data_IF_886707161674
#
_entry.id   IF_886707161674
#
_cell.length_a   1.000
_cell.length_b   1.000
_cell.length_c   1.000
_cell.angle_alpha   90.00
_cell.angle_beta   90.00
_cell.angle_gamma   90.00
#
_symmetry.space_group_name_H-M   'P 1'
#
loop_
_entity.id
_entity.type
_entity.pdbx_description
1 polymer ?
#
# COMPACT_ATOMS: atom_id res chain seq x y z
N UNK A 1 -8.10 -19.75 -15.51
CA UNK A 1 -9.41 -19.13 -14.94
C UNK A 1 -9.51 -18.09 -15.50
N UNK A 2 -10.23 -17.11 -16.43
CA UNK A 2 -10.35 -15.80 -17.09
C UNK A 2 -11.18 -14.81 -15.67
N UNK A 3 -10.96 -13.65 -15.71
CA UNK A 3 -11.51 -12.22 -14.83
C UNK A 3 -12.94 -12.72 -14.83
N UNK A 4 -12.97 -12.78 -16.28
CA UNK A 4 -14.92 -13.32 -16.07
C UNK A 4 -15.06 -14.43 -15.48
N UNK A 5 -14.77 -15.61 -15.64
CA UNK A 5 -15.08 -16.67 -14.99
C UNK A 5 -14.68 -16.61 -13.39
N UNK A 6 -14.04 -15.82 -12.85
CA UNK A 6 -14.10 -15.41 -11.33
C UNK A 6 -15.31 -14.35 -11.06
N UNK A 7 -15.29 -13.77 -11.58
CA UNK A 7 -16.77 -12.81 -11.52
C UNK A 7 -17.85 -13.44 -11.38
N UNK A 8 -18.46 -14.06 -12.47
CA UNK A 8 -19.15 -15.44 -12.71
C UNK A 8 -19.26 -16.01 -11.32
N UNK A 9 -17.90 -16.92 -11.06
CA UNK A 9 -18.15 -17.17 -10.10
C UNK A 9 -18.47 -17.02 -8.74
N UNK A 10 -17.72 -15.55 -8.33
CA UNK A 10 -18.07 -14.55 -6.99
C UNK A 10 -19.68 -14.28 -6.93
N UNK A 11 -20.59 -14.32 -7.94
CA UNK A 11 -21.75 -13.48 -8.65
C UNK A 11 -22.49 -14.47 -7.39
N UNK A 12 -22.26 -16.34 -7.82
CA UNK A 12 -23.38 -16.94 -7.62
C UNK A 12 -23.10 -17.99 -6.34
N UNK A 13 -21.95 -17.20 -5.49
CA UNK A 13 -21.64 -17.35 -4.03
C UNK A 13 -23.11 -17.00 -3.46
N UNK A 14 -22.94 -17.76 -2.06
CA UNK A 14 -23.61 -17.29 -0.86
C UNK A 14 -22.80 -16.00 -0.26
N UNK A 15 -23.27 -14.79 0.57
CA UNK A 15 -22.60 -14.18 1.41
C UNK A 15 -21.55 -14.91 2.37
N UNK A 16 -21.91 -15.41 2.97
CA UNK A 16 -21.14 -16.92 3.74
C UNK A 16 -20.14 -17.37 3.61
N UNK A 17 -20.21 -17.82 2.22
CA UNK A 17 -19.16 -18.69 1.49
C UNK A 17 -18.03 -17.59 1.33
N UNK A 18 -18.47 -16.52 0.65
CA UNK A 18 -17.71 -14.99 0.25
C UNK A 18 -16.95 -15.05 1.56
N UNK A 19 -17.66 -14.82 2.27
CA UNK A 19 -16.55 -13.97 4.19
C UNK A 19 -15.52 -15.14 4.15
N UNK A 20 -16.11 -16.44 4.51
CA UNK A 20 -14.90 -18.07 4.70
C UNK A 20 -14.14 -17.41 3.85
N UNK A 21 -14.26 -17.25 2.13
CA UNK A 21 -13.74 -17.11 1.65
C UNK A 21 -12.23 -15.77 1.95
N UNK A 22 -12.92 -14.98 1.93
CA UNK A 22 -11.88 -13.79 2.26
C UNK A 22 -11.25 -13.82 2.93
N UNK A 23 -11.47 -14.52 4.45
CA UNK A 23 -11.07 -14.99 5.53
C UNK A 23 -9.47 -15.65 5.18
N UNK A 24 -10.10 -16.58 4.67
CA UNK A 24 -8.80 -17.49 4.14
C UNK A 24 -7.71 -16.93 3.34
N UNK A 25 -8.39 -15.71 2.81
CA UNK A 25 -7.42 -15.08 1.68
C UNK A 25 -6.61 -13.75 2.61
N UNK A 26 -7.25 -13.54 3.85
CA UNK A 26 -6.41 -12.83 4.98
C UNK A 26 -5.50 -13.78 5.16
N UNK A 27 -5.80 -14.46 5.86
CA UNK A 27 -5.00 -15.75 7.07
C UNK A 27 -3.72 -16.30 6.04
N UNK A 28 -3.96 -16.51 5.09
CA UNK A 28 -3.31 -16.70 3.98
C UNK A 28 -2.15 -16.44 3.58
N UNK A 29 -2.48 -15.01 2.63
CA UNK A 29 -1.17 -13.92 2.50
C UNK A 29 -0.84 -13.20 3.16
N UNK A 30 0.43 -12.70 3.14
CA UNK A 30 0.71 -11.65 3.79
C UNK A 30 0.14 -9.99 3.29
N UNK A 31 0.23 -10.01 2.20
CA UNK A 31 -0.14 -9.06 1.42
C UNK A 31 -1.68 -8.48 1.37
N UNK A 32 -2.49 -9.70 1.58
CA UNK A 32 -3.81 -9.54 1.72
C UNK A 32 -4.19 -8.69 2.93
N UNK A 33 -3.32 -9.31 3.66
CA UNK A 33 -3.61 -8.84 5.62
C UNK A 33 -3.12 -7.63 5.50
N UNK A 34 -1.67 -6.97 4.69
CA UNK A 34 -1.17 -5.34 4.91
C UNK A 34 -2.25 -4.62 4.39
N UNK A 35 -2.74 -5.22 3.05
CA UNK A 35 -3.48 -4.28 2.34
C UNK A 35 -5.01 -3.92 3.23
N UNK A 36 -5.90 -5.00 4.23
CA UNK A 36 -6.99 -4.50 5.12
C UNK A 36 -6.13 -4.01 6.53
N UNK A 37 -5.35 -4.30 6.69
CA UNK A 37 -4.33 -3.32 7.95
C UNK A 37 -4.56 -2.12 7.46
N UNK A 38 -3.76 -1.53 6.08
CA UNK A 38 -3.94 -0.02 5.58
C UNK A 38 -5.12 0.21 5.56
N UNK A 39 -6.64 -0.26 4.65
CA UNK A 39 -7.56 0.07 5.10
C UNK A 39 -8.80 0.37 5.92
N UNK A 40 -8.60 -0.31 6.86
CA UNK A 40 -8.79 -0.04 8.87
C UNK A 40 -8.26 0.42 9.59
N UNK A 41 -6.71 0.90 9.56
CA UNK A 41 -6.05 1.79 10.20
C UNK A 41 -5.30 2.56 8.83
N UNK A 42 -5.80 3.26 8.22
CA UNK A 42 -5.19 4.34 7.15
C UNK A 42 -4.32 5.45 8.26
N UNK A 43 -2.99 4.59 8.19
CA UNK A 43 -2.12 5.25 9.06
C UNK A 43 -0.93 6.58 7.69
N UNK A 44 -2.49 7.43 7.84
CA UNK A 44 -1.63 8.17 6.28
C UNK A 44 -1.09 9.83 6.63
N UNK A 45 -1.48 9.62 7.98
CA UNK A 45 -0.08 11.05 8.78
C UNK A 45 0.86 10.35 8.80
N UNK A 46 1.20 9.21 9.21
CA UNK A 46 2.63 8.19 9.30
C UNK A 46 3.72 8.09 8.10
N UNK A 47 2.82 8.15 7.04
CA UNK A 47 3.20 7.42 5.68
C UNK A 47 3.73 9.44 4.87
N UNK A 48 2.97 10.25 5.26
CA UNK A 48 2.98 11.35 4.99
C UNK A 48 4.57 11.56 5.75
N UNK A 49 4.69 11.58 7.20
CA UNK A 49 5.76 11.95 7.59
C UNK A 49 6.77 11.23 7.05
N UNK A 50 6.69 9.87 7.07
CA UNK A 50 7.65 9.19 6.24
C UNK A 50 8.54 9.62 5.37
N UNK A 51 7.17 9.83 4.09
CA UNK A 51 7.50 10.65 3.07
C UNK A 51 8.32 12.22 3.24
N UNK A 52 8.00 12.67 4.22
CA UNK A 52 8.58 14.07 4.10
C UNK A 52 9.79 13.77 4.30
N UNK A 53 9.87 12.82 5.47
CA UNK A 53 11.63 12.52 6.17
C UNK A 53 12.49 11.83 4.72
N UNK A 54 12.49 11.21 4.10
CA UNK A 54 12.62 10.64 3.23
C UNK A 54 13.04 11.82 2.09
N UNK A 55 12.24 12.53 1.73
CA UNK A 55 12.12 13.76 0.76
C UNK A 55 13.44 14.49 1.20
N UNK A 56 13.07 15.33 3.02
CA UNK A 56 13.83 15.60 3.35
C UNK A 56 15.70 15.42 3.73
N UNK A 57 15.76 14.24 4.08
CA UNK A 57 16.98 13.60 4.37
C UNK A 57 17.81 13.64 2.94
N UNK A 58 17.09 14.08 1.28
CA UNK A 58 17.65 13.89 0.07
C UNK A 58 18.59 14.84 0.35
N UNK A 59 17.86 16.21 0.17
CA UNK A 59 17.97 17.38 0.29
C UNK A 59 18.78 18.02 1.25
N UNK A 60 18.77 17.52 2.66
CA UNK A 60 19.05 17.87 3.85
C UNK A 60 19.34 16.98 4.54
N UNK A 61 20.57 16.08 4.57
CA UNK A 61 21.13 15.00 5.16
C UNK A 61 21.34 14.93 6.52
N UNK A 62 20.58 14.69 7.40
CA UNK A 62 20.69 14.85 8.70
C UNK A 62 22.52 14.05 9.23
N UNK A 63 22.68 12.84 8.54
CA UNK A 63 23.92 12.54 9.09
C UNK A 63 25.57 13.29 8.16
N UNK A 64 26.44 13.30 8.57
CA UNK A 64 27.68 13.96 7.94
C UNK A 64 28.02 13.70 6.31
N UNK A 65 27.13 13.48 5.47
CA UNK A 65 27.28 13.21 4.00
C UNK A 65 26.38 14.90 3.49
N UNK A 66 27.22 14.56 1.83
CA UNK A 66 26.82 15.46 1.34
C UNK A 66 25.47 15.61 0.54
N UNK A 67 24.38 16.14 0.32
CA UNK A 67 23.23 16.16 -0.39
C UNK A 67 23.46 15.88 -1.45
N UNK A 68 22.60 14.18 -2.01
CA UNK A 68 22.48 13.67 -3.43
C UNK A 68 21.61 14.62 -4.22
N UNK A 69 20.11 15.03 -3.67
CA UNK A 69 19.42 16.27 -4.17
C UNK A 69 18.75 15.74 -5.52
N UNK A 70 18.39 14.53 -5.49
CA UNK A 70 17.96 13.74 -6.28
C UNK A 70 16.46 13.59 -6.63
N UNK A 71 15.88 14.64 -7.77
CA UNK A 71 14.71 14.93 -7.67
C UNK A 71 13.66 13.74 -8.03
N UNK A 72 14.28 12.45 -8.71
CA UNK A 72 13.75 11.80 -8.85
C UNK A 72 13.14 10.50 -8.15
N UNK A 73 14.29 10.89 -7.00
CA UNK A 73 13.46 9.78 -5.86
C UNK A 73 12.13 10.97 -5.02
N UNK A 74 12.51 12.08 -5.09
CA UNK A 74 11.49 12.77 -4.08
C UNK A 74 10.57 12.76 -4.76
N UNK A 75 10.06 12.79 -6.12
CA UNK A 75 9.40 12.62 -7.15
C UNK A 75 8.31 11.47 -7.26
N UNK A 76 8.88 10.18 -6.71
CA UNK A 76 8.52 8.81 -6.03
C UNK A 76 7.85 8.87 -5.01
N UNK A 77 8.36 9.36 -4.08
CA UNK A 77 7.34 9.49 -3.12
C UNK A 77 5.98 10.43 -3.31
N UNK A 78 6.92 11.53 -4.05
CA UNK A 78 5.28 12.64 -4.05
C UNK A 78 3.82 12.06 -5.21
N UNK A 79 4.69 11.25 -5.93
CA UNK A 79 3.53 10.50 -7.14
C UNK A 79 2.87 9.96 -6.33
N UNK A 80 2.90 9.19 -5.25
CA UNK A 80 2.55 8.32 -4.26
C UNK A 80 1.19 8.82 -3.55
N UNK A 81 0.88 9.93 -3.42
CA UNK A 81 -0.37 10.96 -3.15
C UNK A 81 -1.07 11.67 -4.04
N UNK A 82 -0.32 12.28 -5.18
CA UNK A 82 -0.54 12.78 -6.29
C UNK A 82 -1.32 11.83 -7.27
N UNK A 83 -2.36 11.27 -7.37
CA UNK A 83 -3.19 10.45 -8.23
C UNK A 83 -4.08 11.37 -9.18
#
# INVERSE_FOLDING_TARGET
MSKRALKKYLTDLKKKELEDQFMDLYTRFPVVKEYYNFIFNPKEDKMVQEAKAKISNEYFPLKRRRPKARRSVAQKYIKHFIK
#
